data_IF_308142451408
#
_entry.id   IF_308142451408
#
_cell.length_a   1.000
_cell.length_b   1.000
_cell.length_c   1.000
_cell.angle_alpha   90.00
_cell.angle_beta   90.00
_cell.angle_gamma   90.00
#
_symmetry.space_group_name_H-M   'P 1'
#
loop_
_entity.id
_entity.type
_entity.pdbx_description
1 polymer ?
#
# COMPACT_ATOMS: atom_id res chain seq x y z
N UNK A 1 17.18 -0.45 -9.23
CA UNK A 1 16.32 -1.23 -8.10
C UNK A 1 14.99 -2.29 -8.94
N UNK A 2 14.13 -1.21 -9.32
CA UNK A 2 12.94 -1.88 -9.41
C UNK A 2 12.56 -1.85 -10.85
N UNK A 3 13.76 -1.73 -11.96
CA UNK A 3 13.31 -1.82 -13.49
C UNK A 3 12.60 -3.09 -13.62
N UNK A 4 13.22 -4.08 -13.34
CA UNK A 4 12.68 -5.22 -13.88
C UNK A 4 10.81 -5.55 -12.88
N UNK A 5 10.67 -4.91 -11.79
CA UNK A 5 9.50 -4.59 -11.06
C UNK A 5 8.70 -4.27 -12.24
N UNK A 6 9.05 -2.80 -12.90
CA UNK A 6 8.33 -2.04 -14.00
C UNK A 6 7.49 -2.65 -14.92
N UNK A 7 8.43 -3.57 -15.15
CA UNK A 7 8.33 -4.99 -16.85
C UNK A 7 7.36 -5.53 -16.36
N UNK A 8 7.78 -5.99 -15.25
CA UNK A 8 6.39 -7.36 -14.94
C UNK A 8 5.27 -6.91 -14.23
N UNK A 9 4.91 -5.51 -14.10
CA UNK A 9 3.76 -4.80 -13.69
C UNK A 9 3.07 -4.48 -14.50
N UNK A 10 3.26 -4.17 -16.23
CA UNK A 10 2.92 -4.17 -17.23
C UNK A 10 2.05 -5.27 -17.10
N UNK A 11 2.23 -6.45 -16.98
CA UNK A 11 1.30 -7.36 -17.37
C UNK A 11 0.28 -8.03 -16.93
N UNK A 12 -1.01 -7.97 -17.36
CA UNK A 12 -2.01 -8.24 -16.58
C UNK A 12 -2.01 -9.11 -15.81
N UNK A 13 -2.61 -8.89 -14.85
CA UNK A 13 -2.52 -9.83 -13.47
C UNK A 13 -1.40 -10.19 -12.52
N UNK A 14 -0.90 -9.53 -13.51
CA UNK A 14 0.89 -9.40 -12.35
C UNK A 14 0.56 -9.02 -10.88
N UNK A 15 1.49 -9.36 -10.27
CA UNK A 15 1.28 -10.15 -8.65
C UNK A 15 3.46 -10.09 -8.10
N UNK A 16 3.94 -9.08 -7.46
CA UNK A 16 5.07 -9.74 -7.15
C UNK A 16 5.22 -9.27 -5.18
N UNK A 17 6.35 -9.07 -4.76
CA UNK A 17 7.07 -8.70 -3.87
C UNK A 17 8.41 -7.69 -3.99
N UNK A 18 8.18 -6.94 -3.41
CA UNK A 18 9.23 -5.48 -3.39
C UNK A 18 9.17 -5.18 -1.92
N UNK A 19 10.80 -4.96 -1.88
CA UNK A 19 10.96 -4.30 -0.77
C UNK A 19 9.85 -2.55 -0.76
N UNK A 20 9.61 -1.82 -0.09
CA UNK A 20 8.65 -0.87 0.16
C UNK A 20 9.65 0.26 1.27
N UNK A 21 9.13 1.76 1.12
CA UNK A 21 9.50 2.16 2.22
C UNK A 21 9.19 2.44 3.77
N UNK A 22 8.47 1.09 3.66
CA UNK A 22 8.63 0.37 5.54
C UNK A 22 8.79 -0.68 5.26
N UNK A 23 8.39 -1.90 4.59
CA UNK A 23 8.60 -3.23 5.12
C UNK A 23 8.28 -3.65 3.77
N UNK A 24 8.69 -5.37 3.62
CA UNK A 24 8.33 -6.03 2.01
C UNK A 24 6.80 -6.20 2.05
N UNK A 25 6.41 -5.89 0.99
CA UNK A 25 5.11 -5.71 0.23
C UNK A 25 4.58 -6.93 -0.76
N UNK A 26 3.86 -7.65 -0.98
CA UNK A 26 2.70 -7.89 -2.04
C UNK A 26 2.63 -6.80 -2.58
N UNK A 27 2.82 -6.59 -4.40
CA UNK A 27 1.92 -5.48 -4.64
C UNK A 27 1.24 -5.83 -6.03
N UNK A 28 0.31 -5.45 -6.34
CA UNK A 28 -0.33 -5.29 -8.01
C UNK A 28 -0.53 -3.91 -8.11
N UNK A 29 -0.59 -3.91 -9.47
CA UNK A 29 -0.94 -2.42 -10.30
C UNK A 29 -2.59 -2.26 -9.66
N UNK A 30 -3.24 -1.18 -8.61
CA UNK A 30 -4.44 -0.74 -8.49
C UNK A 30 -5.43 -0.90 -9.47
N UNK A 31 -5.09 -0.43 -10.80
CA UNK A 31 -5.74 -0.29 -11.96
C UNK A 31 -6.05 -1.65 -12.35
N UNK A 32 -5.46 -2.73 -12.43
CA UNK A 32 -5.65 -4.15 -12.79
C UNK A 32 -6.52 -4.88 -11.71
N UNK A 33 -7.54 -4.79 -11.94
CA UNK A 33 -8.65 -5.78 -10.96
C UNK A 33 -8.22 -7.21 -10.65
N UNK A 34 -7.96 -7.89 -11.83
CA UNK A 34 -7.40 -9.02 -11.97
C UNK A 34 -5.95 -9.66 -11.15
N UNK A 35 -4.87 -8.53 -10.95
CA UNK A 35 -3.98 -7.98 -9.92
C UNK A 35 -4.15 -8.22 -8.80
N UNK A 36 -5.32 -7.07 -8.60
CA UNK A 36 -5.82 -6.77 -7.36
C UNK A 36 -6.68 -8.08 -6.48
N UNK A 37 -7.16 -8.93 -7.40
CA UNK A 37 -8.45 -9.83 -7.16
C UNK A 37 -6.98 -11.00 -6.39
N UNK A 38 -6.09 -11.49 -7.00
CA UNK A 38 -5.09 -12.50 -7.26
C UNK A 38 -3.83 -12.23 -5.83
N UNK A 39 -3.67 -10.42 -5.57
CA UNK A 39 -2.90 -10.35 -4.43
C UNK A 39 -3.91 -10.18 -3.14
N UNK A 40 -5.18 -10.70 -3.30
CA UNK A 40 -6.21 -10.84 -1.79
C UNK A 40 -6.40 -12.14 -2.38
N UNK A 41 -6.63 -12.86 -2.61
CA UNK A 41 -6.56 -14.27 -2.57
C UNK A 41 -5.41 -15.27 -2.14
N UNK A 42 -4.03 -14.34 -2.50
CA UNK A 42 -2.96 -14.70 -1.99
C UNK A 42 -2.96 -14.23 -0.19
N UNK A 43 -3.69 -13.25 0.25
CA UNK A 43 -3.40 -13.09 1.22
C UNK A 43 -4.34 -13.81 2.41
N UNK A 44 -5.45 -14.31 1.75
CA UNK A 44 -7.01 -14.90 1.87
C UNK A 44 -7.79 -13.20 2.89
N UNK A 45 -7.50 -12.36 1.95
CA UNK A 45 -8.31 -10.95 2.93
C UNK A 45 -9.65 -10.87 2.55
N UNK A 46 -10.49 -11.56 3.18
CA UNK A 46 -12.32 -11.02 2.78
C UNK A 46 -12.42 -9.76 3.70
N UNK A 47 -12.54 -8.72 2.75
CA UNK A 47 -13.11 -7.83 3.78
C UNK A 47 -12.16 -6.55 4.38
N UNK A 48 -10.58 -6.71 4.58
CA UNK A 48 -9.63 -6.21 4.56
C UNK A 48 -8.64 -6.01 3.54
N UNK A 49 -9.30 -4.22 3.06
CA UNK A 49 -8.62 -3.89 1.60
C UNK A 49 -7.03 -3.77 2.31
N UNK A 50 -6.17 -3.57 1.46
CA UNK A 50 -4.36 -3.02 1.36
C UNK A 50 -4.64 -1.49 2.03
N UNK A 51 -3.40 -1.52 1.23
CA UNK A 51 -3.25 0.56 1.35
C UNK A 51 -2.74 0.64 0.08
N UNK A 52 -3.41 1.77 -0.78
CA UNK A 52 -2.89 2.28 -1.94
C UNK A 52 -1.76 3.06 -1.66
N UNK A 53 -0.86 2.50 -2.63
CA UNK A 53 0.20 3.48 -2.34
C UNK A 53 0.38 4.31 -4.15
N UNK A 54 0.71 5.57 -3.80
CA UNK A 54 0.73 6.49 -5.27
C UNK A 54 1.97 7.52 -5.10
N UNK A 55 2.34 7.78 -6.70
CA UNK A 55 3.75 8.91 -6.79
C UNK A 55 3.46 10.46 -6.31
N UNK A 56 1.74 10.40 -5.95
CA UNK A 56 1.48 11.32 -6.16
C UNK A 56 -0.26 11.77 -5.81
N UNK A 57 -0.96 12.84 -6.02
CA UNK A 57 -2.33 12.84 -5.75
C UNK A 57 -3.04 12.89 -7.10
N UNK A 58 -2.09 12.92 -8.16
CA UNK A 58 -3.15 12.80 -9.74
C UNK A 58 -3.11 11.70 -10.08
N UNK A 59 -2.32 10.71 -9.51
CA UNK A 59 -2.30 9.46 -9.90
C UNK A 59 -3.81 8.88 -8.73
N UNK A 60 -3.70 9.23 -7.70
CA UNK A 60 -5.27 8.40 -6.91
C UNK A 60 -6.40 9.57 -7.48
N UNK A 61 -6.23 10.81 -7.66
CA UNK A 61 -7.56 11.34 -8.29
C UNK A 61 -8.24 9.96 -9.76
N UNK A 62 -6.68 10.32 -10.40
CA UNK A 62 -6.95 9.42 -12.16
C UNK A 62 -7.78 8.12 -11.18
N UNK A 63 -7.76 7.53 -10.31
CA UNK A 63 -8.01 5.76 -10.26
C UNK A 63 -9.34 6.08 -9.71
N UNK A 64 -9.89 7.41 -9.21
CA UNK A 64 -11.10 7.60 -8.56
C UNK A 64 -11.43 8.25 -7.73
N UNK A 65 -10.38 8.61 -6.72
CA UNK A 65 -10.66 9.33 -5.51
C UNK A 65 -10.71 10.50 -5.80
N UNK A 66 -11.51 10.94 -4.63
CA UNK A 66 -11.88 12.55 -4.76
C UNK A 66 -10.81 13.39 -4.13
N UNK A 67 -10.43 14.62 -4.60
CA UNK A 67 -9.90 15.66 -4.37
C UNK A 67 -9.70 16.04 -3.11
N UNK A 68 -11.17 16.43 -2.88
CA UNK A 68 -11.65 16.82 -1.51
C UNK A 68 -10.94 16.14 -0.79
N UNK A 69 -10.94 14.22 -0.09
CA UNK A 69 -10.21 13.98 0.67
C UNK A 69 -8.77 13.71 0.80
N UNK A 70 -8.58 13.67 -0.22
CA UNK A 70 -6.75 13.49 -0.75
C UNK A 70 -6.06 15.29 -0.03
N UNK A 71 -6.92 16.19 -0.64
CA UNK A 71 -6.09 17.56 -0.62
C UNK A 71 -6.44 17.68 1.21
N UNK A 72 -7.45 17.19 1.81
CA UNK A 72 -7.69 17.27 3.08
C UNK A 72 -6.40 16.72 4.45
N UNK A 73 -5.66 16.00 3.77
CA UNK A 73 -5.15 15.14 4.52
C UNK A 73 -3.68 15.15 3.71
N UNK A 74 -3.26 15.87 2.52
CA UNK A 74 -2.06 15.93 2.19
C UNK A 74 -0.70 16.28 3.38
N UNK A 75 -0.82 16.77 4.16
CA UNK A 75 0.28 17.05 4.58
C UNK A 75 0.99 16.23 5.94
N UNK A 76 0.19 15.04 5.39
CA UNK A 76 0.96 13.49 5.91
C UNK A 76 1.25 12.98 5.12
N UNK A 77 1.85 13.43 3.63
CA UNK A 77 2.48 12.70 2.57
C UNK A 77 3.52 13.92 2.12
N UNK A 78 4.72 13.47 1.48
CA UNK A 78 5.27 11.97 1.19
C UNK A 78 6.00 11.35 2.45
N UNK A 79 5.65 9.93 3.15
CA UNK A 79 5.92 9.61 4.36
C UNK A 79 5.31 8.40 4.36
N UNK A 80 5.73 7.84 5.45
CA UNK A 80 5.41 6.65 6.39
C UNK A 80 4.10 6.33 7.04
N UNK A 81 3.00 7.37 6.60
CA UNK A 81 1.90 7.45 6.93
C UNK A 81 0.80 6.76 6.07
N UNK A 82 -0.36 6.11 6.41
CA UNK A 82 -1.41 5.86 5.56
C UNK A 82 -2.81 6.69 6.24
N UNK A 83 -3.54 6.84 5.37
CA UNK A 83 -4.64 7.93 5.92
C UNK A 83 -5.79 7.18 5.35
N UNK A 84 -7.03 6.45 6.14
CA UNK A 84 -8.08 6.18 5.53
C UNK A 84 -8.76 7.07 5.07
N UNK A 85 -9.20 6.86 3.75
CA UNK A 85 -9.84 8.32 2.80
C UNK A 85 -11.25 7.32 2.51
N UNK A 86 -12.57 8.18 2.47
CA UNK A 86 -13.66 7.57 1.83
C UNK A 86 -13.39 7.35 0.07
N UNK A 87 -13.34 6.04 -0.09
CA UNK A 87 -13.73 5.59 -1.60
C UNK A 87 -15.14 4.91 -1.70
N UNK A 88 -15.65 5.65 -2.03
CA UNK A 88 -17.50 5.49 -2.40
C UNK A 88 -17.52 5.11 -3.75
N UNK A 89 -17.17 5.51 -4.72
CA UNK A 89 -17.25 5.29 -5.99
C UNK A 89 -17.17 3.52 -6.52
N UNK A 90 -18.22 3.03 -7.14
CA UNK A 90 -18.34 1.88 -7.35
C UNK A 90 -17.64 0.84 -8.45
N UNK A 91 -16.31 1.73 -9.06
CA UNK A 91 -15.25 1.28 -9.72
C UNK A 91 -14.14 1.03 -9.20
N UNK A 92 -14.13 1.48 -7.79
CA UNK A 92 -13.61 1.03 -6.69
C UNK A 92 -13.82 -0.31 -5.79
N UNK A 93 -15.01 -0.56 -5.74
CA UNK A 93 -15.49 -1.78 -5.12
C UNK A 93 -14.36 -3.09 -5.28
N UNK A 94 -13.38 -3.38 -6.57
CA UNK A 94 -12.61 -4.17 -6.52
C UNK A 94 -11.29 -4.03 -5.37
N UNK A 95 -10.71 -3.04 -4.84
CA UNK A 95 -10.15 -2.74 -4.32
C UNK A 95 -10.42 -2.23 -2.88
N UNK A 96 -11.92 -1.51 -2.25
CA UNK A 96 -12.55 -1.88 -1.12
C UNK A 96 -12.87 -2.61 -0.40
N UNK A 97 -13.82 -3.78 -1.25
CA UNK A 97 -13.96 -4.65 -0.80
C UNK A 97 -15.12 -4.57 0.31
N UNK A 98 -16.22 -3.56 0.07
CA UNK A 98 -17.08 -3.34 0.89
C UNK A 98 -17.46 -2.39 1.56
N UNK A 99 -15.65 -1.98 2.32
CA UNK A 99 -15.42 -0.88 3.20
C UNK A 99 -15.99 0.22 3.10
N UNK A 100 -16.12 0.70 1.56
CA UNK A 100 -16.27 1.96 1.36
C UNK A 100 -15.22 3.25 1.20
N UNK A 101 -14.19 2.42 1.78
CA UNK A 101 -12.63 3.31 2.13
C UNK A 101 -11.18 3.00 2.02
N UNK A 102 -10.41 3.33 1.69
CA UNK A 102 -8.77 3.07 1.42
C UNK A 102 -8.12 3.52 1.95
N UNK A 103 -6.93 2.78 2.59
CA UNK A 103 -5.83 2.97 3.20
C UNK A 103 -4.89 3.66 2.14
N UNK A 104 -4.77 4.93 1.82
CA UNK A 104 -3.47 5.96 0.87
C UNK A 104 -2.48 6.27 1.53
N UNK A 105 -1.27 6.04 0.77
CA UNK A 105 -0.14 6.64 1.35
C UNK A 105 0.41 7.02 0.33
N UNK A 106 1.34 8.30 -0.40
CA UNK A 106 2.45 9.03 -1.29
C UNK A 106 3.68 8.55 -0.17
N UNK A 107 4.60 7.44 -0.49
CA UNK A 107 5.81 7.28 0.11
C UNK A 107 7.33 8.27 -0.30
N UNK A 108 7.94 8.62 0.67
CA UNK A 108 8.90 9.05 0.55
C UNK A 108 10.11 8.32 -0.16
N UNK A 109 10.40 7.55 -0.23
CA UNK A 109 11.65 6.70 -0.92
C UNK A 109 11.54 7.18 -2.78
N UNK A 110 12.90 7.42 -2.95
CA UNK A 110 12.76 7.99 -4.51
C UNK A 110 12.98 6.66 -5.56
N UNK A 111 12.74 5.86 -5.35
CA UNK A 111 13.24 4.55 -6.00
C UNK A 111 11.87 3.75 -5.98
N UNK A 112 11.04 3.64 -5.17
CA UNK A 112 9.89 3.30 -5.46
C UNK A 112 8.86 4.53 -5.78
N UNK A 113 8.99 6.00 -5.67
CA UNK A 113 8.93 7.12 -6.16
C UNK A 113 8.78 7.09 -7.98
N UNK A 114 9.88 6.57 -8.45
CA UNK A 114 9.92 6.19 -9.40
C UNK A 114 9.25 5.30 -10.17
N UNK A 115 9.30 3.91 -9.69
CA UNK A 115 8.37 2.64 -9.65
C UNK A 115 6.59 3.17 -9.80
N UNK A 116 6.23 3.98 -9.08
CA UNK A 116 4.88 4.18 -8.88
C UNK A 116 4.92 5.16 -10.42
N UNK A 117 5.60 6.53 -10.73
CA UNK A 117 5.53 7.19 -11.65
C UNK A 117 5.38 6.51 -13.02
N UNK A 118 6.04 5.02 -13.01
CA UNK A 118 6.08 4.23 -14.57
C UNK A 118 4.88 3.25 -14.15
N UNK A 119 4.27 2.91 -13.15
CA UNK A 119 3.44 1.78 -12.82
C UNK A 119 1.78 2.27 -12.56
N UNK A 120 1.83 3.31 -12.52
CA UNK A 120 0.70 4.11 -11.56
C UNK A 120 0.73 3.62 -10.38
N UNK A 121 0.04 3.71 -9.32
CA UNK A 121 -0.57 3.43 -8.11
C UNK A 121 -0.75 1.90 -7.98
N UNK A 122 -0.22 1.66 -6.84
CA UNK A 122 -0.26 0.16 -6.77
C UNK A 122 -1.00 0.35 -5.14
N UNK A 123 -1.78 -1.30 -5.12
CA UNK A 123 -2.60 -1.70 -4.14
C UNK A 123 -0.94 -2.56 -3.43
N UNK A 124 -0.85 -2.47 -2.19
CA UNK A 124 0.02 -2.79 -1.20
C UNK A 124 -0.68 -3.44 -0.04
N UNK A 125 0.25 -5.21 0.47
CA UNK A 125 -0.22 -5.43 1.90
C UNK A 125 1.56 -5.92 2.66
N UNK A 126 1.30 -6.10 3.54
CA UNK A 126 2.66 -6.53 4.08
C UNK A 126 2.80 -8.26 3.37
N UNK A 127 4.34 -8.46 3.05
CA UNK A 127 4.61 -9.61 2.47
C UNK A 127 4.60 -10.73 3.34
N UNK A 128 3.64 -11.08 3.99
CA UNK A 128 3.37 -12.26 4.78
C UNK A 128 1.60 -13.13 4.81
N UNK A 129 2.02 -14.64 4.57
CA UNK A 129 0.47 -15.16 4.90
C UNK A 129 -0.39 -14.57 6.11
N UNK A 130 -1.76 -15.24 6.60
CA UNK A 130 -2.18 -14.86 7.05
C UNK A 130 -1.90 -15.22 8.50
N UNK A 131 -1.62 -14.65 9.59
CA UNK A 131 -0.88 -15.63 11.00
C UNK A 131 0.22 -15.21 11.21
N UNK A 132 1.25 -15.00 10.09
CA UNK A 132 2.55 -15.51 9.96
C UNK A 132 3.25 -13.83 10.03
N UNK A 133 4.51 -13.39 11.24
CA UNK A 133 4.86 -12.38 10.69
C UNK A 133 5.41 -11.98 9.10
N UNK A 134 5.46 -10.54 9.09
CA UNK A 134 6.38 -10.04 7.91
C UNK A 134 7.52 -10.40 7.04
N UNK A 135 7.43 -10.68 5.92
CA UNK A 135 9.02 -10.99 5.50
C UNK A 135 10.00 -9.73 5.97
N UNK A 136 11.12 -10.34 6.45
CA UNK A 136 12.10 -9.02 6.78
C UNK A 136 13.29 -9.30 5.53
N UNK A 137 13.10 -10.27 4.90
CA UNK A 137 14.30 -10.44 4.41
C UNK A 137 13.42 -10.82 2.81
N UNK A 138 14.09 -10.76 1.62
CA UNK A 138 13.75 -11.62 0.17
C UNK A 138 13.54 -13.42 0.40
N UNK A 139 14.38 -13.81 1.40
CA UNK A 139 14.30 -15.22 0.99
C UNK A 139 13.13 -15.79 1.72
N UNK A 140 13.07 -15.29 2.86
CA UNK A 140 11.50 -15.30 3.60
C UNK A 140 10.34 -15.12 3.15
N UNK A 141 10.04 -14.22 2.44
CA UNK A 141 9.14 -13.68 1.34
C UNK A 141 9.06 -14.74 0.31
N UNK A 142 10.35 -15.61 -0.50
CA UNK A 142 10.06 -16.95 -1.44
C UNK A 142 9.34 -18.02 -0.18
N UNK A 143 10.28 -18.07 0.79
CA UNK A 143 9.62 -19.36 1.44
C UNK A 143 8.26 -19.26 2.10
N UNK A 144 7.85 -17.62 2.24
CA UNK A 144 6.24 -17.65 2.44
C UNK A 144 4.99 -17.55 0.66
N UNK A 145 5.68 -17.21 -0.18
CA UNK A 145 5.25 -17.27 -1.42
C UNK A 145 5.39 -18.10 -2.52
N UNK A 146 6.76 -18.77 -2.40
CA UNK A 146 7.40 -19.76 -3.82
C UNK A 146 6.90 -18.82 -5.10
N UNK A 147 6.22 -20.00 -5.79
CA UNK A 147 6.07 -19.45 -6.99
C UNK A 147 4.32 -19.19 -7.33
N UNK A 148 3.85 -18.67 -6.59
CA UNK A 148 2.43 -17.79 -6.10
C UNK A 148 2.63 -16.61 -6.98
N UNK A 149 4.20 -15.49 -6.99
CA UNK A 149 3.45 -14.57 -7.22
C UNK A 149 4.89 -14.52 -8.69
N UNK A 150 4.59 -13.41 -9.25
CA UNK A 150 5.60 -13.35 -10.58
C UNK A 150 6.96 -13.22 -10.66
N UNK A 151 7.29 -12.24 -9.52
CA UNK A 151 8.45 -11.49 -9.23
C UNK A 151 9.15 -11.36 -7.64
N UNK A 152 10.26 -11.20 -7.85
CA UNK A 152 11.02 -10.46 -6.01
C UNK A 152 11.86 -9.57 -6.77
N UNK A 153 11.99 -8.81 -5.71
CA UNK A 153 12.79 -7.52 -5.53
C UNK A 153 13.81 -7.96 -4.46
N UNK A 154 15.02 -8.04 -4.47
CA UNK A 154 15.47 -7.83 -2.90
C UNK A 154 15.63 -6.45 -2.74
N UNK A 155 15.75 -6.26 -1.51
CA UNK A 155 15.80 -4.62 -0.91
C UNK A 155 16.55 -4.99 0.52
N UNK A 156 17.62 -6.32 0.65
CA UNK A 156 18.22 -6.86 1.86
C UNK A 156 17.46 -7.06 3.07
N UNK A 157 17.90 -6.85 4.03
CA UNK A 157 17.49 -7.42 5.19
C UNK A 157 16.58 -5.70 6.18
N UNK A 158 14.93 -6.16 6.15
CA UNK A 158 14.51 -4.82 6.39
C UNK A 158 13.96 -5.01 8.43
N UNK A 159 14.74 -5.74 8.69
CA UNK A 159 14.05 -6.52 10.21
C UNK A 159 14.57 -5.43 10.96
N UNK A 160 14.83 -4.13 10.85
CA UNK A 160 14.73 -2.64 11.66
C UNK A 160 13.24 -1.71 11.49
N UNK A 161 12.68 -2.32 10.25
CA UNK A 161 11.65 -1.72 9.65
C UNK A 161 10.18 -1.60 10.63
N UNK A 162 9.63 -0.53 10.59
CA UNK A 162 8.08 -0.90 11.08
C UNK A 162 7.61 -0.60 10.14
N UNK A 163 6.11 -1.47 9.60
CA UNK A 163 5.09 -0.72 8.95
C UNK A 163 4.93 0.48 9.34
N UNK A 164 3.87 0.67 8.19
CA UNK A 164 3.60 1.94 8.00
C UNK A 164 2.49 2.57 9.27
N UNK A 165 2.52 3.66 9.97
CA UNK A 165 1.23 4.04 10.90
C UNK A 165 -0.07 4.62 9.87
N UNK A 166 -1.31 3.71 10.80
CA UNK A 166 -2.14 4.13 9.71
C UNK A 166 -3.51 5.15 10.66
N UNK A 167 -3.82 5.98 9.97
CA UNK A 167 -4.46 7.17 10.81
C UNK A 167 -5.72 7.10 10.46
N UNK A 168 -7.06 7.40 10.61
CA UNK A 168 -8.47 7.94 10.29
C UNK A 168 -8.69 9.62 10.80
N UNK A 169 -9.18 10.44 9.63
CA UNK A 169 -9.29 11.66 10.68
C UNK A 169 -11.18 11.47 10.74
N UNK A 170 -11.54 11.77 12.14
CA UNK A 170 -13.26 11.50 12.45
C UNK A 170 -13.42 13.00 13.20
N UNK A 171 -13.95 13.91 12.32
CA UNK A 171 -14.63 15.00 13.35
C UNK A 171 -13.39 15.42 13.60
N UNK A 172 -12.72 16.01 12.57
CA UNK A 172 -11.44 17.00 12.54
C UNK A 172 -10.58 16.19 13.66
N UNK A 173 -10.67 14.86 14.63
CA UNK A 173 -10.07 14.55 15.46
C UNK A 173 -9.31 13.48 14.18
N UNK A 174 -7.97 13.35 14.77
CA UNK A 174 -7.08 12.15 14.13
C UNK A 174 -6.96 10.61 15.07
N UNK A 175 -7.41 9.96 14.73
CA UNK A 175 -7.36 8.36 14.92
C UNK A 175 -6.46 7.62 14.86
N UNK A 176 -5.81 7.14 15.73
CA UNK A 176 -4.55 6.59 15.56
C UNK A 176 -5.21 5.11 15.47
N UNK A 177 -5.53 4.00 14.27
CA UNK A 177 -5.51 2.65 14.54
C UNK A 177 -4.77 1.71 14.22
N UNK A 178 -3.51 2.06 14.10
CA UNK A 178 -1.94 1.59 14.18
C UNK A 178 -0.98 2.31 14.53
N UNK A 179 -0.15 2.35 15.35
CA UNK A 179 1.12 2.72 15.55
C UNK A 179 2.19 2.07 14.66
N UNK A 180 3.02 2.07 13.96
CA UNK A 180 4.47 1.90 13.03
C UNK A 180 5.47 3.20 12.53
N UNK A 181 6.06 3.06 11.35
CA UNK A 181 7.57 3.70 11.87
C UNK A 181 7.36 5.26 11.95
N UNK A 182 6.02 5.85 12.03
CA UNK A 182 5.72 6.97 12.64
C UNK A 182 4.91 6.94 13.62
N UNK A 183 5.72 7.98 14.82
CA UNK A 183 5.07 7.96 16.05
C UNK A 183 3.81 8.93 15.98
N UNK A 184 2.95 9.24 16.06
CA UNK A 184 1.38 9.73 16.52
C UNK A 184 1.20 10.10 18.12
N UNK A 185 1.33 10.89 18.82
CA UNK A 185 0.85 11.18 19.86
C UNK A 185 -0.35 11.45 19.93
N UNK A 186 -1.16 10.96 20.69
CA UNK A 186 -2.92 11.12 20.57
C UNK A 186 -3.01 12.98 21.20
N UNK A 187 -2.07 13.48 21.68
CA UNK A 187 -1.86 14.37 22.01
C UNK A 187 -2.04 15.99 21.43
N UNK A 188 -1.92 15.95 20.11
CA UNK A 188 -1.68 16.58 19.17
C UNK A 188 -2.46 17.67 18.74
N UNK A 189 -3.85 17.31 19.51
CA UNK A 189 -4.91 17.63 18.95
C UNK A 189 -5.89 18.94 19.65
N UNK A 190 -4.92 19.61 20.44
CA UNK A 190 -5.31 20.73 21.45
C UNK A 190 -4.54 22.32 21.01
N UNK A 191 -4.39 22.50 19.29
CA UNK A 191 -3.80 23.65 19.04
C UNK A 191 -4.89 24.18 17.73
#
# INVERSE_FOLDING_TARGET
MFDHASTKLQSNGAVGIIPTDTVYGVVARAADERAVSRLYALKAREHKPGTLIAADLDQLEALGLKHRYLKAVEQYWPGAISVIIPASDPKLAYLHQGKLALAVRIPKDAALQKLLKATGPLLTSSANPPSKPTAVTIKQARDYFGGKVDFYIDGGDLSDREPSTIIRIVDDAVEVLRQGAVKIDDATMDQ
#
